data_IF_385206372433
#
_entry.id   IF_385206372433
#
_cell.length_a   1.000
_cell.length_b   1.000
_cell.length_c   1.000
_cell.angle_alpha   90.00
_cell.angle_beta   90.00
_cell.angle_gamma   90.00
#
_symmetry.space_group_name_H-M   'P 1'
#
loop_
_entity.id
_entity.type
_entity.pdbx_description
1 polymer ?
#
# COMPACT_ATOMS: atom_id res chain seq x y z
N UNK A 1 8.87 -38.12 4.26
CA UNK A 1 8.02 -37.40 5.05
C UNK A 1 7.02 -36.80 3.90
N UNK A 2 6.04 -37.56 3.85
CA UNK A 2 4.83 -37.17 3.21
C UNK A 2 3.76 -36.11 3.72
N UNK A 3 4.52 -34.91 3.36
CA UNK A 3 3.73 -33.53 4.03
C UNK A 3 2.66 -33.45 3.74
N UNK A 4 1.71 -33.81 3.91
CA UNK A 4 -0.22 -33.68 3.67
C UNK A 4 0.07 -32.34 4.47
N UNK A 5 -0.06 -31.21 3.67
CA UNK A 5 -0.28 -29.80 3.76
C UNK A 5 -1.71 -29.58 4.60
N UNK A 6 -1.87 -29.86 5.84
CA UNK A 6 -3.16 -29.66 6.90
C UNK A 6 -4.24 -28.57 6.09
N UNK A 7 -5.13 -28.73 5.00
CA UNK A 7 -5.87 -27.65 4.44
C UNK A 7 -7.12 -27.60 5.46
N UNK A 8 -6.58 -26.33 5.85
CA UNK A 8 -7.67 -25.73 7.14
C UNK A 8 -8.92 -25.54 6.11
N UNK A 9 -10.46 -25.40 6.51
CA UNK A 9 -11.43 -25.69 5.52
C UNK A 9 -12.25 -24.09 5.26
N UNK A 10 -11.53 -22.98 5.07
CA UNK A 10 -11.71 -21.95 5.19
C UNK A 10 -10.79 -21.18 4.43
N UNK A 11 -10.07 -21.38 4.17
CA UNK A 11 -8.31 -21.09 3.19
C UNK A 11 -9.01 -21.24 1.26
N UNK A 12 -9.33 -20.12 0.44
CA UNK A 12 -9.62 -20.25 -0.57
C UNK A 12 -7.93 -19.99 -1.51
N UNK A 13 -6.92 -20.49 -1.17
CA UNK A 13 -5.80 -20.63 -1.18
C UNK A 13 -5.15 -22.11 -1.51
N UNK A 14 -6.18 -23.40 -1.23
CA UNK A 14 -5.46 -24.40 -1.75
C UNK A 14 -6.09 -24.78 -3.44
N UNK A 15 -6.91 -23.55 -3.54
CA UNK A 15 -7.23 -24.00 -5.36
C UNK A 15 -6.08 -22.85 -5.95
N UNK A 16 -5.22 -22.52 -5.78
CA UNK A 16 -4.57 -22.09 -6.29
C UNK A 16 -2.93 -23.12 -6.62
N UNK A 17 -2.94 -23.14 -5.18
CA UNK A 17 -1.79 -24.54 -4.72
C UNK A 17 -2.45 -25.84 -5.63
N UNK A 18 -3.27 -25.90 -5.68
CA UNK A 18 -3.40 -27.44 -6.17
C UNK A 18 -3.71 -27.00 -7.58
N UNK A 19 -3.94 -26.29 -8.11
CA UNK A 19 -3.82 -25.69 -9.49
C UNK A 19 -2.29 -25.87 -10.40
N UNK A 20 -1.82 -24.92 -9.67
CA UNK A 20 -0.49 -24.93 -9.75
C UNK A 20 1.07 -25.37 -8.86
N UNK A 21 0.30 -26.32 -8.55
CA UNK A 21 1.91 -26.72 -7.56
C UNK A 21 2.95 -27.37 -8.32
N UNK A 22 2.03 -28.01 -9.66
CA UNK A 22 3.34 -28.92 -10.42
C UNK A 22 4.28 -27.70 -10.68
N UNK A 23 5.61 -28.12 -11.32
CA UNK A 23 6.49 -27.29 -11.14
C UNK A 23 7.05 -27.20 -13.13
N UNK A 24 7.01 -25.77 -13.45
CA UNK A 24 6.82 -25.43 -14.94
C UNK A 24 6.25 -24.04 -14.90
N UNK A 25 6.32 -23.81 -16.21
CA UNK A 25 5.66 -22.25 -16.25
C UNK A 25 4.58 -22.25 -16.54
N UNK A 26 3.55 -21.63 -15.66
CA UNK A 26 2.29 -21.45 -16.16
C UNK A 26 1.84 -20.09 -16.40
N UNK A 27 1.34 -19.78 -17.58
CA UNK A 27 0.81 -18.57 -18.06
C UNK A 27 0.36 -17.70 -16.73
N UNK A 28 -1.08 -18.21 -16.46
CA UNK A 28 -1.65 -18.00 -15.57
C UNK A 28 -1.38 -17.28 -14.35
N UNK A 29 -0.03 -17.48 -13.98
CA UNK A 29 0.37 -17.29 -13.22
C UNK A 29 1.45 -16.06 -12.92
N UNK A 30 1.95 -16.57 -14.17
CA UNK A 30 3.11 -15.51 -14.63
C UNK A 30 2.87 -14.07 -15.55
N UNK A 31 1.79 -14.05 -15.80
CA UNK A 31 1.21 -12.70 -16.63
C UNK A 31 0.61 -11.44 -15.93
N UNK A 32 -0.05 -11.92 -14.73
CA UNK A 32 -0.30 -10.94 -13.15
C UNK A 32 1.27 -10.17 -12.56
N UNK A 33 2.20 -11.33 -12.61
CA UNK A 33 3.41 -11.27 -11.84
C UNK A 33 4.10 -10.46 -12.60
N UNK A 34 4.31 -10.61 -14.15
CA UNK A 34 4.95 -9.36 -15.47
C UNK A 34 4.36 -8.70 -15.50
N UNK A 35 2.56 -8.02 -15.41
CA UNK A 35 2.46 -7.15 -15.11
C UNK A 35 2.46 -6.24 -14.02
N UNK A 36 2.23 -6.80 -12.63
CA UNK A 36 3.10 -6.19 -11.44
C UNK A 36 3.90 -6.05 -11.61
N UNK A 37 4.97 -6.65 -12.12
CA UNK A 37 6.55 -5.95 -12.60
C UNK A 37 7.02 -4.70 -13.44
N UNK A 38 6.24 -4.88 -14.23
CA UNK A 38 6.35 -3.93 -15.46
C UNK A 38 5.79 -2.34 -14.93
N UNK A 39 4.23 -2.45 -13.83
CA UNK A 39 4.33 -1.14 -12.89
C UNK A 39 4.93 -1.13 -11.97
N UNK A 40 5.21 -1.41 -11.42
CA UNK A 40 6.03 -1.38 -10.38
C UNK A 40 8.14 -0.71 -10.80
N UNK A 41 8.42 -1.16 -11.99
CA UNK A 41 9.72 -0.44 -12.88
C UNK A 41 9.28 1.02 -12.97
N UNK A 42 7.66 1.48 -13.40
CA UNK A 42 7.33 2.42 -14.03
C UNK A 42 7.06 3.66 -12.51
N UNK A 43 6.42 2.41 -11.58
CA UNK A 43 6.20 3.35 -10.39
C UNK A 43 7.29 4.00 -9.51
N UNK A 44 8.37 2.94 -9.76
CA UNK A 44 9.78 3.34 -8.89
C UNK A 44 10.25 4.44 -9.46
N UNK A 45 10.10 4.62 -10.97
CA UNK A 45 11.16 6.14 -11.63
C UNK A 45 10.29 7.32 -11.44
N UNK A 46 8.66 6.73 -11.57
CA UNK A 46 7.82 8.39 -11.19
C UNK A 46 8.09 8.72 -9.66
N UNK A 47 8.04 7.62 -8.58
CA UNK A 47 7.82 8.25 -7.10
C UNK A 47 9.20 8.59 -6.78
N UNK A 48 11.14 7.66 -7.17
CA UNK A 48 12.24 8.63 -7.06
C UNK A 48 11.82 10.00 -7.68
N UNK A 49 11.57 10.38 -8.73
CA UNK A 49 11.19 11.82 -10.00
C UNK A 49 10.76 12.81 -8.78
N UNK A 50 9.38 12.27 -7.37
CA UNK A 50 8.70 13.02 -6.97
C UNK A 50 9.66 13.50 -5.56
N UNK A 51 10.61 12.43 -5.07
CA UNK A 51 11.67 12.65 -4.19
C UNK A 51 12.63 13.87 -4.62
N UNK A 52 13.24 13.35 -5.41
CA UNK A 52 14.16 14.07 -6.28
C UNK A 52 13.63 15.34 -6.33
N UNK A 53 12.62 15.93 -7.11
CA UNK A 53 12.03 17.10 -7.45
C UNK A 53 12.28 17.70 -6.05
N UNK A 54 11.22 16.99 -5.04
CA UNK A 54 10.84 17.95 -3.66
C UNK A 54 12.40 18.25 -3.29
N UNK A 55 13.80 17.02 -3.09
CA UNK A 55 14.51 17.30 -2.85
C UNK A 55 14.88 18.42 -3.22
N UNK A 56 15.86 18.60 -4.78
CA UNK A 56 16.45 19.72 -5.34
C UNK A 56 15.86 21.01 -5.25
N UNK A 57 14.57 21.47 -4.97
CA UNK A 57 13.69 22.54 -4.97
C UNK A 57 13.41 22.89 -3.82
N UNK A 58 13.40 22.33 -2.58
CA UNK A 58 13.41 22.56 -1.20
C UNK A 58 13.73 23.79 -0.83
N UNK A 59 15.19 24.15 -1.09
CA UNK A 59 15.97 25.21 -1.04
C UNK A 59 15.82 26.38 -1.90
N UNK A 60 14.89 26.36 -3.00
CA UNK A 60 15.03 27.19 -4.22
C UNK A 60 12.92 27.73 -3.78
N UNK A 61 12.55 27.10 -3.96
CA UNK A 61 10.50 26.83 -3.72
C UNK A 61 10.17 27.13 -2.39
N UNK A 62 9.66 28.03 -2.01
CA UNK A 62 8.98 28.29 -0.83
C UNK A 62 7.70 27.30 -0.18
N UNK A 63 7.14 26.98 -1.83
CA UNK A 63 6.57 25.74 -1.86
C UNK A 63 6.91 24.71 -1.55
N UNK A 64 7.91 23.98 -2.08
CA UNK A 64 8.25 23.06 -1.57
C UNK A 64 8.77 22.69 -0.01
N UNK A 65 8.92 23.90 0.64
CA UNK A 65 9.20 23.77 2.22
C UNK A 65 7.64 23.86 3.18
N UNK A 66 6.98 23.55 2.18
CA UNK A 66 5.38 23.54 2.89
C UNK A 66 5.36 21.70 3.89
N UNK A 67 4.69 21.81 4.59
CA UNK A 67 4.36 20.74 5.30
C UNK A 67 4.20 19.39 3.94
N UNK A 68 2.91 19.55 3.51
CA UNK A 68 2.40 18.50 2.31
C UNK A 68 3.77 18.13 1.44
N UNK A 69 4.08 19.04 0.71
CA UNK A 69 4.94 18.23 0.06
C UNK A 69 6.17 17.12 0.16
N UNK A 70 6.24 17.73 1.84
CA UNK A 70 7.42 16.57 2.31
C UNK A 70 6.94 15.14 2.48
N UNK A 71 5.77 15.14 2.90
CA UNK A 71 4.78 14.46 3.45
C UNK A 71 4.54 13.27 2.28
N UNK A 72 4.40 14.19 1.00
CA UNK A 72 4.19 13.49 -0.51
C UNK A 72 5.75 12.96 -0.85
N UNK A 73 6.80 13.20 -0.75
CA UNK A 73 8.13 12.69 -0.84
C UNK A 73 8.47 11.40 0.00
N UNK A 74 8.45 12.01 1.44
CA UNK A 74 7.86 10.76 2.37
C UNK A 74 7.04 9.62 1.66
N UNK A 75 5.79 9.48 1.50
CA UNK A 75 5.51 8.74 0.46
C UNK A 75 5.69 7.93 -0.64
N UNK A 76 5.90 8.53 -1.44
CA UNK A 76 7.10 8.58 -2.57
C UNK A 76 8.04 7.27 -2.42
N UNK A 77 8.77 7.75 -1.13
CA UNK A 77 9.80 6.73 -1.09
C UNK A 77 9.82 5.26 -0.31
N UNK A 78 8.68 5.75 0.86
CA UNK A 78 8.02 4.49 1.04
C UNK A 78 7.24 3.34 -0.20
N UNK A 79 6.80 4.33 -1.24
CA UNK A 79 6.02 3.36 -2.31
C UNK A 79 7.86 2.57 -3.23
N UNK A 80 8.52 3.31 -3.46
CA UNK A 80 9.68 2.65 -4.14
C UNK A 80 9.75 1.45 -3.25
N UNK A 81 10.31 1.57 -1.75
CA UNK A 81 10.59 0.32 -1.28
C UNK A 81 9.56 -0.63 -1.23
N UNK A 82 8.40 -0.01 -1.17
CA UNK A 82 6.78 -1.18 -1.18
C UNK A 82 7.55 -2.30 -2.86
N UNK A 83 7.25 -1.15 -3.46
CA UNK A 83 7.23 -1.76 -5.06
C UNK A 83 8.62 -2.72 -5.54
N UNK A 84 9.50 -2.93 -4.90
CA UNK A 84 10.80 -3.86 -4.64
C UNK A 84 9.96 -5.29 -4.87
N UNK A 85 9.23 -5.69 -3.92
CA UNK A 85 8.87 -6.87 -3.66
C UNK A 85 7.85 -7.69 -4.63
N UNK A 86 7.83 -6.81 -5.63
CA UNK A 86 6.89 -7.18 -6.81
C UNK A 86 7.50 -8.08 -7.86
N UNK A 87 9.10 -7.86 -7.56
CA UNK A 87 9.98 -8.59 -8.54
C UNK A 87 10.05 -9.98 -8.05
N UNK A 88 9.72 -10.31 -6.47
CA UNK A 88 9.97 -11.67 -6.27
C UNK A 88 9.39 -12.66 -6.78
N UNK A 89 7.75 -11.95 -6.92
CA UNK A 89 6.70 -12.64 -7.48
C UNK A 89 6.90 -13.18 -9.17
N UNK A 90 7.35 -12.50 -9.40
CA UNK A 90 7.90 -12.06 -11.05
C UNK A 90 8.98 -13.43 -11.05
N UNK A 91 10.24 -13.50 -10.13
CA UNK A 91 11.04 -14.37 -10.56
C UNK A 91 10.85 -15.74 -10.51
N UNK A 92 9.79 -16.05 -8.95
CA UNK A 92 9.49 -16.93 -8.60
C UNK A 92 8.16 -17.63 -9.27
N UNK A 93 7.54 -17.03 -10.22
CA UNK A 93 6.70 -17.53 -11.47
C UNK A 93 7.73 -17.98 -12.58
N UNK A 94 8.35 -16.65 -13.18
CA UNK A 94 9.18 -16.73 -14.43
C UNK A 94 9.80 -18.19 -14.20
N UNK A 95 10.66 -18.29 -13.28
CA UNK A 95 11.63 -19.73 -13.12
C UNK A 95 10.96 -21.05 -12.97
N UNK A 96 9.51 -21.22 -13.25
CA UNK A 96 8.23 -22.11 -12.35
C UNK A 96 8.71 -23.21 -11.87
N UNK A 97 8.97 -22.24 -10.39
CA UNK A 97 8.94 -22.61 -8.95
C UNK A 97 7.59 -22.91 -8.22
N UNK A 98 6.48 -21.32 -9.43
CA UNK A 98 5.56 -21.09 -8.75
C UNK A 98 5.42 -20.85 -7.06
N UNK A 99 5.72 -21.60 -6.16
CA UNK A 99 5.14 -21.56 -5.03
C UNK A 99 7.06 -21.58 -4.36
N UNK A 100 7.53 -20.62 -3.26
CA UNK A 100 8.09 -21.08 -2.18
C UNK A 100 7.79 -20.84 -1.11
N UNK A 101 8.58 -21.13 0.00
CA UNK A 101 8.11 -21.41 1.66
C UNK A 101 7.98 -19.40 2.23
N UNK A 102 6.46 -19.66 2.98
CA UNK A 102 6.74 -18.06 3.51
C UNK A 102 7.87 -17.65 4.68
N UNK A 103 7.96 -18.69 5.81
CA UNK A 103 9.58 -18.23 6.33
C UNK A 103 10.55 -17.82 5.01
N UNK A 104 10.96 -17.96 3.79
CA UNK A 104 11.55 -17.86 2.64
C UNK A 104 11.23 -16.36 2.25
N UNK A 105 9.85 -16.05 1.48
CA UNK A 105 9.72 -14.97 1.22
C UNK A 105 9.54 -14.12 2.56
N UNK A 106 9.21 -14.15 3.27
CA UNK A 106 9.44 -12.92 4.81
C UNK A 106 10.68 -12.74 4.57
N UNK A 107 11.88 -13.72 5.40
CA UNK A 107 13.33 -13.11 4.69
C UNK A 107 13.56 -12.05 3.51
N UNK A 108 12.78 -12.22 2.38
CA UNK A 108 13.27 -11.15 1.04
C UNK A 108 12.14 -10.14 1.16
N UNK A 109 11.04 -10.37 1.44
CA UNK A 109 9.77 -9.28 1.44
C UNK A 109 9.65 -8.60 2.48
N UNK A 110 10.12 -9.01 3.70
CA UNK A 110 9.69 -8.49 5.05
C UNK A 110 9.48 -6.48 4.69
N UNK A 111 10.44 -5.82 4.35
CA UNK A 111 10.23 -4.96 4.40
C UNK A 111 9.31 -4.26 3.28
N UNK A 112 9.17 -4.70 2.11
CA UNK A 112 8.13 -4.69 0.95
C UNK A 112 6.69 -5.01 1.61
N UNK A 113 6.34 -5.65 1.93
CA UNK A 113 5.13 -6.04 2.47
C UNK A 113 4.60 -5.04 3.67
N UNK A 114 5.37 -4.75 4.74
CA UNK A 114 5.02 -3.48 5.94
C UNK A 114 5.32 -2.79 5.24
N UNK A 115 6.28 -2.14 4.41
CA UNK A 115 6.03 -0.60 3.57
C UNK A 115 4.72 -0.50 2.62
N UNK A 116 4.35 -1.64 1.85
CA UNK A 116 3.16 -1.38 1.57
C UNK A 116 1.94 -0.75 2.78
N UNK A 117 1.73 -1.21 3.49
CA UNK A 117 0.60 -1.24 5.17
C UNK A 117 0.79 0.07 5.13
N UNK A 118 2.38 0.78 5.48
CA UNK A 118 2.85 1.58 5.76
C UNK A 118 2.06 2.93 4.83
N UNK A 119 2.65 2.79 3.52
CA UNK A 119 2.05 3.86 2.64
C UNK A 119 0.82 3.90 2.29
N UNK A 120 -0.24 3.10 2.75
CA UNK A 120 -1.73 2.77 3.09
C UNK A 120 -2.18 3.69 4.18
N UNK A 121 -1.49 3.53 5.59
CA UNK A 121 -1.38 4.37 6.20
C UNK A 121 -1.13 5.78 6.15
N UNK A 122 -0.16 6.32 5.98
CA UNK A 122 0.30 7.59 5.35
C UNK A 122 -0.49 8.21 4.43
N UNK A 123 -0.94 7.40 3.43
CA UNK A 123 -2.46 7.66 2.52
C UNK A 123 -3.69 8.51 3.49
N UNK A 124 -3.91 8.03 4.65
CA UNK A 124 -4.52 8.40 5.59
C UNK A 124 -4.57 9.41 6.43
N UNK A 125 -3.03 9.60 6.71
CA UNK A 125 -2.27 10.96 7.90
C UNK A 125 -2.59 11.59 6.30
N UNK A 126 -2.29 11.43 5.33
CA UNK A 126 -1.80 12.68 4.38
C UNK A 126 -3.65 13.02 4.00
N UNK A 127 -4.67 12.03 4.00
CA UNK A 127 -5.86 12.90 3.74
C UNK A 127 -6.20 13.21 5.09
N UNK A 128 -5.77 13.64 6.18
CA UNK A 128 -6.59 14.21 7.48
C UNK A 128 -5.44 15.14 7.86
N UNK A 129 -4.33 15.43 7.00
CA UNK A 129 -3.82 16.73 6.89
C UNK A 129 -4.44 17.68 6.22
N UNK A 130 -4.92 16.94 4.67
CA UNK A 130 -5.43 18.22 3.89
C UNK A 130 -7.03 18.44 4.33
N UNK A 131 -7.87 17.39 5.36
CA UNK A 131 -8.61 18.19 5.91
C UNK A 131 -8.21 19.34 7.41
N UNK A 132 -7.43 18.78 7.81
CA UNK A 132 -6.90 20.19 8.64
C UNK A 132 -6.36 21.15 8.33
N UNK A 133 -5.57 21.16 6.71
CA UNK A 133 -5.52 22.44 6.09
C UNK A 133 -6.42 23.45 5.37
N UNK A 134 -8.00 22.65 5.14
CA UNK A 134 -8.66 23.54 4.90
C UNK A 134 -9.66 23.80 5.38
N UNK A 135 -10.21 22.86 6.74
CA UNK A 135 -11.46 22.95 7.72
C UNK A 135 -10.54 24.14 9.09
N UNK A 136 -9.35 24.05 9.43
CA UNK A 136 -8.57 24.90 10.30
C UNK A 136 -7.69 25.93 9.80
N UNK A 137 -7.18 26.84 8.71
CA UNK A 137 -6.23 27.01 7.76
C UNK A 137 -4.92 27.82 8.65
N UNK A 138 -6.24 28.48 9.86
CA UNK A 138 -5.14 29.40 10.77
C UNK A 138 -4.45 28.52 12.18
N UNK A 139 -4.79 27.85 12.40
CA UNK A 139 -4.33 26.69 13.66
C UNK A 139 -3.38 25.75 12.61
N UNK A 140 -3.41 25.51 11.14
CA UNK A 140 -2.65 24.35 10.12
C UNK A 140 -1.35 25.61 10.18
N UNK A 141 -1.60 26.58 10.13
CA UNK A 141 -0.11 27.52 10.08
C UNK A 141 0.53 27.35 11.05
N UNK A 142 -0.53 27.57 12.58
CA UNK A 142 0.64 27.80 13.78
C UNK A 142 1.01 26.85 14.08
N UNK A 143 0.75 25.40 13.21
CA UNK A 143 1.48 24.31 13.62
C UNK A 143 3.03 24.41 13.76
N UNK A 144 3.59 23.94 14.08
CA UNK A 144 5.95 24.04 13.97
C UNK A 144 5.63 22.81 12.96
N UNK A 145 6.18 23.03 12.04
CA UNK A 145 6.84 22.20 11.02
C UNK A 145 7.66 20.90 11.64
N UNK A 146 8.04 21.13 12.20
CA UNK A 146 9.48 19.92 12.61
C UNK A 146 8.64 18.86 13.71
N UNK A 147 7.93 19.78 14.45
CA UNK A 147 7.20 18.89 15.38
C UNK A 147 5.75 17.94 14.65
N UNK A 148 5.36 18.52 13.46
CA UNK A 148 4.40 18.18 12.98
C UNK A 148 4.83 16.75 12.09
N UNK A 149 6.03 16.79 11.23
CA UNK A 149 6.36 16.06 10.27
C UNK A 149 6.92 14.79 11.19
N UNK A 150 7.56 14.91 12.74
CA UNK A 150 7.87 13.67 13.27
C UNK A 150 7.02 13.10 14.09
N UNK A 151 5.88 13.80 14.02
CA UNK A 151 4.47 13.06 15.15
C UNK A 151 3.85 11.76 13.27
N UNK A 152 3.61 12.59 11.97
CA UNK A 152 3.36 12.01 11.23
C UNK A 152 5.03 10.47 10.70
N UNK A 153 5.84 10.84 10.95
CA UNK A 153 6.80 9.65 11.17
C UNK A 153 6.81 8.37 12.12
N UNK A 154 6.73 9.61 13.30
CA UNK A 154 6.24 7.93 14.60
C UNK A 154 5.44 7.57 14.33
N UNK A 155 4.23 7.81 13.77
CA UNK A 155 2.85 6.93 13.85
C UNK A 155 3.20 6.31 12.68
N UNK A 156 4.05 6.72 11.82
CA UNK A 156 4.00 5.76 10.69
C UNK A 156 5.44 4.19 11.51
N UNK A 157 6.20 4.75 12.33
CA UNK A 157 7.02 3.61 12.66
C UNK A 157 5.95 2.89 13.96
N UNK A 158 5.24 3.78 14.71
CA UNK A 158 4.35 2.53 15.29
C UNK A 158 3.12 1.41 14.57
N UNK A 159 2.67 1.96 13.45
CA UNK A 159 2.21 1.36 12.82
C UNK A 159 3.10 0.28 12.23
N UNK A 160 4.56 0.45 11.35
CA UNK A 160 5.60 -0.45 10.78
C UNK A 160 5.70 -1.62 11.80
N UNK A 161 5.68 -1.17 13.35
CA UNK A 161 6.35 -2.19 14.29
C UNK A 161 5.06 -3.18 14.29
N UNK A 162 3.73 -2.53 14.72
CA UNK A 162 2.38 -3.20 14.91
C UNK A 162 2.31 -4.50 13.70
N UNK A 163 2.52 -3.85 12.41
CA UNK A 163 2.21 -4.37 11.19
C UNK A 163 3.37 -6.05 10.84
N UNK A 164 4.46 -5.70 11.02
CA UNK A 164 5.19 -6.32 11.17
C UNK A 164 5.61 -7.57 12.06
N UNK A 165 5.03 -6.82 13.49
CA UNK A 165 4.86 -8.09 14.78
C UNK A 165 3.69 -8.90 14.66
N UNK A 166 2.69 -8.53 13.88
CA UNK A 166 1.65 -9.36 13.42
C UNK A 166 2.17 -10.18 12.04
N UNK A 167 2.97 -10.07 11.60
CA UNK A 167 3.09 -10.92 9.99
C UNK A 167 4.72 -11.97 10.56
N UNK A 168 5.05 -11.39 11.54
CA UNK A 168 6.57 -12.51 12.02
C UNK A 168 5.86 -13.53 12.55
N UNK A 169 4.83 -13.06 13.50
CA UNK A 169 4.05 -14.46 14.56
C UNK A 169 3.56 -15.09 13.29
N UNK A 170 2.42 -15.02 12.51
CA UNK A 170 2.14 -15.84 11.54
C UNK A 170 3.13 -16.96 10.79
N UNK A 171 4.22 -15.95 10.28
CA UNK A 171 5.27 -17.47 9.51
C UNK A 171 6.07 -17.92 10.52
N UNK A 172 6.05 -17.14 11.54
CA UNK A 172 6.60 -18.33 12.85
C UNK A 172 6.08 -19.65 13.35
N UNK A 173 4.73 -19.46 13.31
CA UNK A 173 3.61 -20.37 13.18
C UNK A 173 3.45 -21.44 12.07
N UNK A 174 3.45 -20.52 10.68
CA UNK A 174 3.74 -21.83 9.32
C UNK A 174 4.29 -21.32 8.49
N UNK A 175 6.14 -21.68 9.22
CA UNK A 175 6.96 -20.95 8.17
C UNK A 175 7.31 -22.18 6.50
N UNK A 176 6.40 -22.99 6.47
CA UNK A 176 6.96 -23.69 5.76
C UNK A 176 5.56 -24.00 4.55
N UNK A 177 4.55 -22.73 4.94
CA UNK A 177 3.30 -22.28 4.25
C UNK A 177 3.93 -22.04 2.46
N UNK A 178 3.16 -22.52 1.41
CA UNK A 178 3.40 -22.35 0.05
C UNK A 178 2.52 -21.05 -0.03
N UNK A 179 3.34 -20.14 -0.73
CA UNK A 179 2.99 -18.58 -1.33
C UNK A 179 3.69 -18.18 -2.39
N UNK A 180 3.02 -17.45 -3.09
CA UNK A 180 3.38 -17.43 -5.05
C UNK A 180 4.72 -16.71 -4.65
N UNK A 181 4.52 -15.48 -3.79
CA UNK A 181 6.36 -15.01 -3.80
C UNK A 181 5.68 -13.01 -3.76
N UNK A 182 3.91 -13.27 -4.09
CA UNK A 182 3.27 -11.95 -4.15
C UNK A 182 3.13 -11.69 -2.44
N UNK A 183 3.35 -10.53 -2.63
CA UNK A 183 3.96 -9.73 -1.09
C UNK A 183 2.35 -9.86 0.04
N UNK A 184 1.79 -10.13 -0.83
CA UNK A 184 -0.15 -9.93 -0.69
C UNK A 184 -0.66 -11.58 0.29
N UNK A 185 0.47 -12.19 0.16
CA UNK A 185 0.44 -13.54 0.67
C UNK A 185 0.90 -13.50 2.03
N UNK A 186 1.70 -12.64 2.10
CA UNK A 186 2.16 -12.70 3.49
C UNK A 186 1.06 -12.29 4.35
N UNK A 187 0.57 -10.98 3.52
CA UNK A 187 -0.07 -10.45 5.23
C UNK A 187 -1.29 -11.40 5.12
N UNK A 188 -2.39 -11.94 3.78
CA UNK A 188 -4.12 -12.31 3.51
C UNK A 188 -3.43 -13.88 3.65
N UNK A 189 -2.58 -14.23 2.55
CA UNK A 189 -2.70 -15.80 2.59
C UNK A 189 -1.97 -17.02 3.66
N UNK A 190 -1.16 -15.79 4.62
CA UNK A 190 -0.70 -17.33 5.64
C UNK A 190 -2.10 -17.06 6.72
N UNK A 191 -2.54 -18.30 7.63
CA UNK A 191 -3.27 -17.92 8.36
C UNK A 191 -2.80 -16.56 9.81
N UNK A 192 -3.45 -16.17 10.08
CA UNK A 192 -3.04 -15.22 11.19
C UNK A 192 -4.00 -14.87 12.20
N UNK A 193 -4.01 -15.03 13.33
CA UNK A 193 -4.85 -14.40 14.46
C UNK A 193 -5.64 -12.93 13.92
N UNK A 194 -4.65 -12.26 13.56
CA UNK A 194 -5.26 -10.92 13.21
C UNK A 194 -5.25 -10.57 11.78
N UNK A 195 -6.73 -10.31 10.93
CA UNK A 195 -6.79 -10.04 10.08
C UNK A 195 -6.41 -8.47 9.43
N UNK A 196 -5.38 -8.11 8.97
CA UNK A 196 -4.75 -6.72 8.41
C UNK A 196 -5.86 -6.22 7.45
N UNK A 197 -6.18 -7.40 6.57
CA UNK A 197 -6.86 -6.70 5.51
C UNK A 197 -8.07 -5.89 6.28
N UNK A 198 -8.72 -6.11 7.44
CA UNK A 198 -9.88 -5.53 8.35
C UNK A 198 -9.61 -3.68 8.37
N UNK A 199 -7.96 -3.98 9.15
CA UNK A 199 -7.40 -2.44 9.74
C UNK A 199 -7.05 -1.99 7.75
N UNK A 200 -6.51 -2.51 6.90
CA UNK A 200 -6.33 -1.70 5.94
C UNK A 200 -7.81 -1.09 5.57
N UNK A 201 -8.62 -2.16 5.61
CA UNK A 201 -10.45 -1.39 4.44
C UNK A 201 -10.36 -0.12 5.77
N UNK A 202 -10.37 -0.26 6.99
CA UNK A 202 -10.94 0.66 7.44
C UNK A 202 -10.06 2.32 7.30
N UNK A 203 -8.44 2.04 7.37
CA UNK A 203 -7.87 3.07 6.93
C UNK A 203 -8.47 3.70 5.66
N UNK A 204 -8.53 2.61 4.56
CA UNK A 204 -8.97 3.14 3.07
C UNK A 204 -10.04 3.88 3.33
N UNK A 205 -11.43 3.21 3.76
CA UNK A 205 -12.85 4.01 4.40
C UNK A 205 -12.40 5.40 5.00
N UNK A 206 -11.76 5.62 6.19
CA UNK A 206 -11.24 6.61 6.96
C UNK A 206 -10.20 7.76 5.60
N UNK A 207 -9.56 7.50 4.96
CA UNK A 207 -8.62 8.01 4.06
C UNK A 207 -9.66 8.63 2.79
N UNK A 208 -10.89 7.87 2.47
CA UNK A 208 -12.13 8.18 1.39
C UNK A 208 -12.95 9.01 1.90
N UNK A 209 -13.48 9.03 3.23
CA UNK A 209 -14.54 10.38 3.89
C UNK A 209 -13.48 11.34 4.35
N UNK A 210 -12.40 11.51 4.49
CA UNK A 210 -11.62 12.24 4.42
C UNK A 210 -11.71 13.66 3.18
N UNK A 211 -11.81 12.41 2.03
CA UNK A 211 -11.20 13.29 0.68
C UNK A 211 -12.34 13.83 0.59
N UNK A 212 -13.82 13.42 0.73
CA UNK A 212 -14.41 13.76 0.59
C UNK A 212 -15.28 15.21 1.29
N UNK A 213 -14.83 15.08 2.54
CA UNK A 213 -15.09 16.52 3.54
C UNK A 213 -14.34 17.84 2.68
N UNK A 214 -13.12 17.07 2.52
CA UNK A 214 -11.98 18.27 1.75
C UNK A 214 -12.73 18.85 0.64
N UNK A 215 -13.16 17.48 -0.15
CA UNK A 215 -13.98 17.79 -1.21
C UNK A 215 -15.25 19.08 -1.27
N UNK A 216 -16.48 18.66 -0.36
CA UNK A 216 -16.76 19.59 0.26
C UNK A 216 -16.73 20.83 0.82
N UNK A 217 -15.62 20.69 1.87
CA UNK A 217 -15.59 21.98 2.54
C UNK A 217 -14.63 22.99 1.67
N UNK A 218 -14.27 22.55 0.21
CA UNK A 218 -13.29 23.22 -0.80
C UNK A 218 -14.49 23.75 -1.00
N UNK A 219 -15.86 23.47 -1.68
CA UNK A 219 -17.11 23.87 -2.54
C UNK A 219 -17.52 25.16 -1.75
N UNK A 220 -17.66 24.76 -0.59
CA UNK A 220 -18.49 25.61 0.72
C UNK A 220 -17.41 26.76 0.66
N UNK A 221 -16.23 27.01 1.45
CA UNK A 221 -15.19 27.72 1.54
C UNK A 221 -14.68 28.66 0.36
N UNK A 222 -14.55 28.17 -1.02
CA UNK A 222 -13.86 28.01 -1.83
C UNK A 222 -14.73 29.07 -3.06
N UNK A 223 -14.15 30.36 -3.09
CA UNK A 223 -15.33 30.94 -4.50
C UNK A 223 -14.59 30.11 -5.64
N UNK A 224 -15.67 29.34 -6.32
CA UNK A 224 -15.27 28.46 -8.05
C UNK A 224 -14.05 28.73 -8.45
N UNK A 225 -14.53 30.11 -8.70
CA UNK A 225 -13.59 31.47 -9.94
C UNK A 225 -12.29 31.34 -9.08
N UNK A 226 -11.34 30.81 -7.95
CA UNK A 226 -10.00 30.58 -8.15
C UNK A 226 -9.61 30.03 -8.27
N UNK A 227 -8.80 29.81 -9.39
CA UNK A 227 -7.81 28.82 -10.10
C UNK A 227 -7.22 27.87 -9.15
N UNK A 228 -6.49 28.51 -8.13
CA UNK A 228 -6.03 27.40 -7.00
C UNK A 228 -6.91 26.42 -6.06
N UNK A 229 -7.89 26.80 -6.13
CA UNK A 229 -9.07 25.91 -5.58
C UNK A 229 -9.34 24.55 -6.73
N UNK A 230 -9.51 25.31 -7.92
CA UNK A 230 -9.83 24.15 -9.12
C UNK A 230 -8.53 22.68 -9.07
N UNK A 231 -7.34 23.96 -8.90
CA UNK A 231 -6.28 22.64 -9.77
C UNK A 231 -6.34 22.13 -7.93
N UNK A 232 -6.37 22.19 -6.71
CA UNK A 232 -6.28 21.30 -5.96
C UNK A 232 -7.80 19.76 -5.85
N UNK A 233 -8.98 20.69 -6.15
CA UNK A 233 -10.13 19.50 -6.47
C UNK A 233 -9.30 18.56 -7.84
N UNK A 234 -8.71 19.23 -8.74
CA UNK A 234 -8.82 18.18 -9.66
C UNK A 234 -7.33 16.75 -9.22
N UNK A 235 -6.33 17.83 -8.36
CA UNK A 235 -5.68 16.92 -7.79
C UNK A 235 -6.11 16.11 -6.42
N UNK A 236 -7.22 16.43 -6.18
CA UNK A 236 -7.94 15.66 -5.53
C UNK A 236 -8.65 14.63 -5.86
N UNK A 237 -9.51 14.96 -6.88
CA UNK A 237 -10.29 13.85 -7.75
C UNK A 237 -9.16 12.83 -8.15
N UNK A 238 -8.07 12.82 -8.86
CA UNK A 238 -7.70 12.19 -9.55
C UNK A 238 -6.69 11.31 -8.38
N UNK A 239 -6.11 11.48 -7.00
CA UNK A 239 -6.12 10.76 -6.26
C UNK A 239 -7.06 9.95 -5.47
N UNK A 240 -8.27 10.23 -5.77
CA UNK A 240 -9.37 9.27 -4.61
C UNK A 240 -9.52 7.97 -6.09
N UNK A 241 -9.79 8.82 -7.14
CA UNK A 241 -9.77 7.93 -8.61
C UNK A 241 -8.71 7.01 -8.95
N UNK A 242 -7.50 7.32 -8.71
CA UNK A 242 -6.67 6.43 -9.24
C UNK A 242 -6.03 5.14 -7.82
N UNK A 243 -5.89 6.17 -6.45
CA UNK A 243 -4.99 5.42 -5.55
C UNK A 243 -6.32 4.41 -5.29
N UNK A 244 -7.25 5.32 -4.35
CA UNK A 244 -8.39 4.69 -4.14
C UNK A 244 -8.91 3.74 -4.69
N UNK A 245 -9.93 3.81 -5.93
CA UNK A 245 -9.89 3.46 -6.90
C UNK A 245 -9.41 2.17 -7.30
N UNK A 246 -8.41 2.21 -7.25
CA UNK A 246 -7.21 1.07 -7.41
C UNK A 246 -7.40 -0.08 -6.04
N UNK A 247 -7.37 0.26 -4.95
CA UNK A 247 -7.30 -0.72 -4.34
C UNK A 247 -9.02 -1.19 -3.90
N UNK A 248 -9.69 -0.35 -4.23
CA UNK A 248 -10.81 -0.83 -3.84
C UNK A 248 -11.46 -1.61 -5.04
N UNK A 249 -11.16 -1.46 -6.46
CA UNK A 249 -11.45 -2.49 -7.27
C UNK A 249 -10.39 -3.59 -7.10
N UNK A 250 -9.23 -3.88 -6.17
CA UNK A 250 -8.40 -5.09 -6.08
C UNK A 250 -8.91 -5.50 -4.87
N UNK A 251 -9.76 -4.78 -4.04
CA UNK A 251 -10.24 -5.77 -2.75
C UNK A 251 -11.77 -6.42 -3.37
N UNK A 252 -12.46 -5.96 -3.78
CA UNK A 252 -13.36 -6.03 -4.82
C UNK A 252 -13.42 -7.24 -5.65
N UNK A 253 -12.00 -7.58 -6.24
CA UNK A 253 -11.88 -8.15 -7.02
C UNK A 253 -11.40 -9.48 -6.00
N UNK A 254 -10.63 -9.22 -4.93
CA UNK A 254 -10.19 -10.41 -4.13
C UNK A 254 -11.95 -11.50 -3.62
N UNK A 255 -12.63 -10.33 -3.17
CA UNK A 255 -14.11 -10.58 -2.59
C UNK A 255 -14.91 -11.43 -3.75
N UNK A 256 -14.73 -10.94 -4.60
CA UNK A 256 -15.84 -11.63 -5.66
C UNK A 256 -14.94 -12.95 -5.82
N UNK A 257 -13.65 -12.85 -6.30
CA UNK A 257 -12.52 -14.55 -6.64
C UNK A 257 -13.08 -15.44 -5.21
N UNK A 258 -13.46 -14.62 -3.76
CA UNK A 258 -13.27 -15.27 -2.64
C UNK A 258 -14.98 -15.94 -2.69
N UNK A 259 -15.87 -15.32 -2.91
CA UNK A 259 -17.05 -15.27 -2.73
C UNK A 259 -17.81 -16.85 -4.11
N UNK A 260 -17.13 -16.48 -4.93
CA UNK A 260 -17.01 -17.47 -6.63
C UNK A 260 -16.27 -18.45 -6.45
N UNK A 261 -15.12 -18.74 -5.78
CA UNK A 261 -14.51 -19.47 -5.74
C UNK A 261 -14.33 -20.32 -4.50
N UNK A 262 -15.36 -20.14 -3.37
CA UNK A 262 -15.50 -20.85 -2.08
C UNK A 262 -16.55 -21.60 -2.51
#
# INVERSE_FOLDING_TARGET
MDGTFYVGPNNSFPSIYIAYSSPGFHFPLFFPAFVLGFVSVVGIFLNLSVCYITWKYCGKYTTFKCKTPVLIAINSFLEVIHQTGHFVFLYVTATGRNFIQSSLAFKIEAHSITIAHCVSFMFMTLSIDRVLAVAFPVFYIQVNFRLYIYLHIMAIVLFFIFDITTIIISVIEYPNWPVTGYIGDLANGVPSLFNITIVLLIILIVSTLAHIIVGILAKYKGDLANEKIRKLFRSLSLIIIVNLGGYIIFMAGIVFCYLYFS
#
